data_IF_963878990388
#
_entry.id   IF_963878990388
#
_cell.length_a   1.000
_cell.length_b   1.000
_cell.length_c   1.000
_cell.angle_alpha   90.00
_cell.angle_beta   90.00
_cell.angle_gamma   90.00
#
_symmetry.space_group_name_H-M   'P 1'
#
loop_
_entity.id
_entity.type
_entity.pdbx_description
1 polymer ?
#
# COMPACT_ATOMS: atom_id res chain seq x y z
N UNK A 1 11.62 21.56 77.12
CA UNK A 1 12.26 20.70 75.93
C UNK A 1 11.94 19.20 74.72
N UNK A 2 10.72 19.98 73.92
CA UNK A 2 10.13 19.17 73.13
C UNK A 2 10.85 19.42 71.71
N UNK A 3 11.60 18.18 71.04
CA UNK A 3 12.06 18.59 70.06
C UNK A 3 10.82 18.15 68.72
N UNK A 4 11.05 19.38 67.37
CA UNK A 4 10.47 18.69 66.44
C UNK A 4 10.73 17.71 65.61
N UNK A 5 9.51 16.57 65.20
CA UNK A 5 10.60 15.50 64.26
C UNK A 5 9.72 15.82 62.97
N UNK A 6 10.18 16.68 61.90
CA UNK A 6 9.86 16.86 60.64
C UNK A 6 10.83 15.87 59.91
N UNK A 7 10.22 14.84 59.37
CA UNK A 7 10.70 14.07 58.32
C UNK A 7 10.14 13.13 57.34
N UNK A 8 10.83 13.24 56.33
CA UNK A 8 10.41 12.66 54.27
C UNK A 8 8.62 11.81 54.21
N UNK A 9 8.34 12.49 54.49
CA UNK A 9 7.21 12.06 53.28
C UNK A 9 7.18 12.44 51.41
N UNK A 10 8.18 13.15 51.42
CA UNK A 10 7.83 13.48 49.59
C UNK A 10 9.12 12.57 48.83
N UNK A 11 9.89 11.81 49.46
CA UNK A 11 10.51 11.01 48.56
C UNK A 11 10.29 9.88 47.84
N UNK A 12 9.02 9.15 48.71
CA UNK A 12 8.86 7.58 48.07
C UNK A 12 7.75 7.97 47.10
N UNK A 13 6.99 8.74 46.66
CA UNK A 13 6.18 9.47 46.01
C UNK A 13 6.76 9.28 44.47
N UNK A 14 8.10 10.36 44.89
CA UNK A 14 8.82 10.27 43.25
C UNK A 14 8.87 9.21 42.97
N UNK A 15 10.15 8.42 43.36
CA UNK A 15 10.26 7.25 43.21
C UNK A 15 9.40 6.40 42.24
N UNK A 16 8.22 6.04 43.05
CA UNK A 16 6.98 5.77 42.41
C UNK A 16 6.90 5.65 40.84
N UNK A 17 6.31 6.93 40.74
CA UNK A 17 5.95 7.65 39.89
C UNK A 17 7.56 7.62 38.71
N UNK A 18 8.25 7.81 38.97
CA UNK A 18 9.26 7.51 37.65
C UNK A 18 9.56 5.97 37.26
N UNK A 19 9.33 4.83 38.30
CA UNK A 19 9.00 3.45 37.56
C UNK A 19 8.08 3.43 36.92
N UNK A 20 6.91 3.98 37.30
CA UNK A 20 5.67 3.52 36.28
C UNK A 20 5.67 4.57 35.36
N UNK A 21 6.75 5.32 34.83
CA UNK A 21 7.17 6.01 33.41
C UNK A 21 8.03 5.12 32.64
N UNK A 22 9.10 4.20 34.00
CA UNK A 22 9.63 3.71 33.19
C UNK A 22 9.21 2.69 32.28
N UNK A 23 8.00 1.78 32.82
CA UNK A 23 7.53 0.52 32.60
C UNK A 23 6.81 0.88 31.46
N UNK A 24 6.32 1.92 31.43
CA UNK A 24 4.91 2.47 30.03
C UNK A 24 5.98 2.43 28.79
N UNK A 25 7.32 3.16 28.73
CA UNK A 25 8.23 3.56 27.87
C UNK A 25 8.88 2.41 27.34
N UNK A 26 9.42 1.07 28.30
CA UNK A 26 9.77 -0.08 27.45
C UNK A 26 9.08 -0.84 26.94
N UNK A 27 7.64 -0.87 27.36
CA UNK A 27 6.63 -1.43 26.57
C UNK A 27 6.45 -1.12 25.06
N UNK A 28 6.39 -0.09 24.75
CA UNK A 28 6.55 0.87 23.71
C UNK A 28 7.76 0.48 22.32
N UNK A 29 8.83 0.48 23.16
CA UNK A 29 10.05 -0.09 22.31
C UNK A 29 10.23 -1.17 21.96
N UNK A 30 9.34 -2.09 22.79
CA UNK A 30 9.26 -3.70 22.48
C UNK A 30 8.80 -3.57 20.93
N UNK A 31 7.47 -3.34 21.19
CA UNK A 31 6.64 -2.79 19.97
C UNK A 31 7.29 -2.87 18.31
N UNK A 32 7.73 -1.30 18.73
CA UNK A 32 8.38 -1.25 17.32
C UNK A 32 9.55 -2.18 16.86
N UNK A 33 10.65 -2.66 17.36
CA UNK A 33 11.44 -3.56 17.02
C UNK A 33 11.21 -4.76 16.28
N UNK A 34 9.59 -5.46 17.24
CA UNK A 34 9.28 -6.53 16.50
C UNK A 34 8.39 -5.64 15.45
N UNK A 35 7.64 -4.62 15.31
CA UNK A 35 7.34 -4.75 13.74
C UNK A 35 8.21 -4.17 12.52
N UNK A 36 9.17 -3.27 12.93
CA UNK A 36 9.89 -3.43 12.15
C UNK A 36 11.43 -4.73 11.83
N UNK A 37 11.12 -5.64 12.32
CA UNK A 37 11.55 -7.03 12.03
C UNK A 37 10.92 -7.80 10.99
N UNK A 38 9.66 -7.20 11.43
CA UNK A 38 8.33 -8.11 10.34
C UNK A 38 8.64 -7.85 8.71
N UNK A 39 8.22 -6.53 8.88
CA UNK A 39 8.45 -5.48 7.61
C UNK A 39 9.83 -6.16 6.51
N UNK A 40 10.89 -5.44 7.51
CA UNK A 40 12.35 -5.99 7.07
C UNK A 40 12.49 -7.40 6.47
N UNK A 41 11.79 -8.46 7.51
CA UNK A 41 12.17 -9.47 6.20
C UNK A 41 11.26 -10.11 5.24
N UNK A 42 9.69 -9.29 5.39
CA UNK A 42 9.41 -9.34 4.55
C UNK A 42 9.38 -8.88 2.98
N UNK A 43 10.16 -7.38 3.19
CA UNK A 43 10.95 -6.59 2.20
C UNK A 43 11.86 -7.23 1.46
N UNK A 44 12.85 -8.10 2.31
CA UNK A 44 14.11 -8.43 1.71
C UNK A 44 13.94 -9.88 1.35
N UNK A 45 12.46 -10.51 1.68
CA UNK A 45 12.56 -11.85 0.78
C UNK A 45 10.77 -12.23 0.76
N UNK A 46 10.12 -11.35 -0.23
CA UNK A 46 8.72 -11.12 -0.48
C UNK A 46 7.89 -12.46 -0.72
N UNK A 47 8.30 -13.46 -0.25
CA UNK A 47 8.06 -14.96 -0.57
C UNK A 47 6.77 -15.43 0.19
N UNK A 48 5.64 -16.28 -0.32
CA UNK A 48 4.57 -16.43 0.55
C UNK A 48 4.56 -16.86 2.08
N UNK A 49 5.98 -17.64 2.80
CA UNK A 49 6.11 -17.93 4.15
C UNK A 49 6.09 -16.17 4.53
N UNK A 50 6.72 -15.56 4.09
CA UNK A 50 7.04 -14.02 4.68
C UNK A 50 5.84 -13.53 4.65
N UNK A 51 4.65 -13.18 3.66
CA UNK A 51 3.61 -12.84 3.62
C UNK A 51 2.62 -13.39 4.42
N UNK A 52 2.46 -14.98 4.74
CA UNK A 52 2.06 -15.84 5.57
C UNK A 52 1.61 -14.93 7.16
N UNK A 53 3.02 -14.42 7.81
CA UNK A 53 3.67 -13.55 8.76
C UNK A 53 2.73 -12.58 9.16
N UNK A 54 3.37 -11.83 7.86
CA UNK A 54 3.22 -10.46 7.88
C UNK A 54 1.59 -10.42 7.76
N UNK A 55 0.51 -10.65 6.79
CA UNK A 55 -0.74 -10.74 6.35
C UNK A 55 -1.74 -10.17 8.00
N UNK A 56 -1.71 -11.48 8.63
CA UNK A 56 -2.73 -11.42 10.18
C UNK A 56 -2.53 -10.40 10.47
N UNK A 57 -1.14 -9.36 10.84
CA UNK A 57 -1.00 -8.28 11.26
C UNK A 57 -1.51 -7.26 10.62
N UNK A 58 -1.13 -7.20 9.12
CA UNK A 58 -1.67 -5.81 8.46
C UNK A 58 -3.27 -5.97 7.91
N UNK A 59 -3.85 -7.40 7.56
CA UNK A 59 -5.41 -7.61 7.82
C UNK A 59 -6.65 -6.88 8.60
N UNK A 60 -5.62 -6.50 9.64
CA UNK A 60 -6.81 -6.40 10.84
C UNK A 60 -6.84 -4.77 10.36
N UNK A 61 -5.76 -4.34 9.94
CA UNK A 61 -5.56 -2.49 9.87
C UNK A 61 -6.56 -1.98 8.91
N UNK A 62 -7.44 -2.80 8.25
CA UNK A 62 -8.32 -2.31 6.91
C UNK A 62 -9.70 -1.27 7.88
N UNK A 63 -9.71 -1.74 8.83
CA UNK A 63 -10.96 -1.06 9.73
C UNK A 63 -10.91 0.43 10.47
N UNK A 64 -9.26 0.49 10.81
CA UNK A 64 -8.60 1.30 12.50
C UNK A 64 -7.63 2.08 11.46
N UNK A 65 -7.20 1.47 10.27
CA UNK A 65 -5.55 2.14 10.08
C UNK A 65 -4.66 3.06 10.89
N UNK A 66 -4.90 1.32 12.00
CA UNK A 66 -3.91 1.67 12.89
C UNK A 66 -2.44 1.80 12.52
N UNK A 67 -1.59 2.90 12.84
CA UNK A 67 -0.36 3.06 12.28
C UNK A 67 0.84 2.25 12.78
N UNK A 68 0.27 1.88 14.22
CA UNK A 68 1.47 0.47 14.69
C UNK A 68 2.20 -0.78 13.21
N UNK A 69 0.93 -1.03 12.71
CA UNK A 69 1.50 -2.01 11.98
C UNK A 69 1.28 -1.81 10.39
N UNK A 70 1.59 -0.21 9.84
CA UNK A 70 1.80 0.28 8.74
C UNK A 70 3.33 0.36 8.48
N UNK A 71 4.03 0.37 7.25
CA UNK A 71 5.31 0.36 7.43
C UNK A 71 5.80 1.68 7.54
N UNK A 72 6.79 1.72 7.68
CA UNK A 72 7.82 3.61 7.13
C UNK A 72 7.71 3.96 5.83
N UNK A 73 7.99 4.82 5.45
CA UNK A 73 7.77 5.92 4.03
C UNK A 73 9.01 4.91 3.49
N UNK A 74 10.19 4.45 4.18
CA UNK A 74 11.05 3.74 3.08
C UNK A 74 10.69 2.54 3.42
N UNK A 75 10.15 1.90 3.64
CA UNK A 75 9.42 0.57 3.89
C UNK A 75 8.61 0.83 2.39
N UNK A 76 7.44 1.17 3.02
CA UNK A 76 6.44 1.65 1.32
C UNK A 76 7.40 2.21 0.29
N UNK A 77 8.21 2.52 -0.12
CA UNK A 77 8.70 2.56 -1.31
C UNK A 77 9.60 1.68 -1.85
N UNK A 78 10.05 0.54 -1.38
CA UNK A 78 10.29 -0.94 -1.14
C UNK A 78 9.42 -1.25 -1.68
N UNK A 79 7.67 -1.59 -0.97
CA UNK A 79 7.15 -2.14 -1.48
C UNK A 79 6.59 -2.14 -2.38
N UNK A 80 6.38 -0.77 -2.98
CA UNK A 80 5.92 -0.65 -3.99
C UNK A 80 7.13 -1.25 -5.00
N UNK A 81 8.65 -0.72 -5.00
CA UNK A 81 9.27 -1.07 -5.87
C UNK A 81 9.06 -2.62 -6.21
N UNK A 82 8.81 -3.62 -5.25
CA UNK A 82 8.41 -5.09 -5.56
C UNK A 82 7.16 -5.08 -5.74
N UNK A 83 6.20 -4.70 -5.99
CA UNK A 83 5.15 -4.28 -6.66
C UNK A 83 5.54 -3.87 -8.35
N UNK A 84 5.44 -3.12 -8.48
CA UNK A 84 6.40 -2.77 -9.79
C UNK A 84 7.05 -4.01 -10.56
N UNK A 85 8.08 -4.32 -9.89
CA UNK A 85 8.27 -5.57 -10.09
C UNK A 85 8.17 -6.91 -10.51
N UNK A 86 6.56 -7.16 -10.52
CA UNK A 86 5.53 -8.29 -10.43
C UNK A 86 5.46 -9.02 -9.11
N UNK A 87 5.77 -8.23 -8.06
CA UNK A 87 5.86 -9.82 -7.12
C UNK A 87 3.97 -9.86 -6.63
N UNK A 88 3.88 -10.52 -6.59
CA UNK A 88 2.10 -11.09 -6.07
C UNK A 88 1.80 -10.81 -4.57
N UNK A 89 2.86 -11.44 -3.95
CA UNK A 89 2.93 -11.07 -2.54
C UNK A 89 2.88 -9.57 -1.92
N UNK A 90 3.84 -8.89 -2.69
CA UNK A 90 3.84 -7.67 -2.09
C UNK A 90 2.54 -6.59 -2.74
N UNK A 91 2.41 -6.94 -3.98
CA UNK A 91 0.74 -6.40 -4.45
C UNK A 91 0.15 -6.56 -3.29
N UNK A 92 -0.56 -7.93 -2.80
CA UNK A 92 -1.61 -8.48 -2.05
C UNK A 92 -1.43 -7.63 -0.52
N UNK A 93 -0.48 -7.78 -0.02
CA UNK A 93 -0.06 -6.39 0.85
C UNK A 93 -0.38 -5.08 0.73
N UNK A 94 0.29 -4.40 -0.72
CA UNK A 94 -0.35 -3.39 -0.86
C UNK A 94 -1.82 -2.54 -0.96
N UNK A 95 -2.74 -3.75 -1.34
CA UNK A 95 -4.22 -3.65 -1.90
C UNK A 95 -4.95 -3.49 -0.80
N UNK A 96 -4.09 -4.58 0.61
CA UNK A 96 -4.48 -4.49 2.17
C UNK A 96 -4.16 -2.96 2.71
N UNK A 97 -3.29 -2.83 2.17
CA UNK A 97 -3.11 -1.68 3.47
C UNK A 97 -3.30 0.00 2.59
N UNK A 98 -3.07 0.21 1.46
CA UNK A 98 -3.17 1.06 0.35
C UNK A 98 -4.61 2.05 1.29
N UNK A 99 -5.47 2.13 1.64
CA UNK A 99 -6.72 3.24 2.37
C UNK A 99 -5.82 3.29 2.92
N UNK A 100 -4.68 2.94 3.93
CA UNK A 100 -4.12 3.84 5.21
C UNK A 100 -3.34 4.12 4.92
N UNK A 101 -2.86 4.54 4.22
CA UNK A 101 -1.28 5.27 3.79
C UNK A 101 -2.11 6.85 3.24
N UNK A 102 -0.75 7.77 2.99
CA UNK A 102 -1.34 9.06 2.75
C UNK A 102 -1.26 8.86 1.20
N UNK A 103 -1.49 10.27 0.88
CA UNK A 103 -2.89 10.63 -0.58
C UNK A 103 -1.08 10.28 -1.64
N UNK A 104 -0.21 11.14 -0.82
CA UNK A 104 0.83 11.03 -2.06
C UNK A 104 1.54 8.97 -2.40
N UNK A 105 1.55 8.42 -1.11
CA UNK A 105 2.21 6.93 -1.60
C UNK A 105 0.87 6.11 -1.83
N UNK A 106 -0.51 6.47 -1.70
CA UNK A 106 -1.40 6.01 -2.94
C UNK A 106 -1.60 5.81 -4.22
N UNK A 107 -0.81 7.59 -4.82
CA UNK A 107 -0.51 7.76 -5.89
C UNK A 107 0.35 6.94 -6.79
N UNK A 108 1.63 6.09 -5.70
CA UNK A 108 2.65 5.84 -6.18
C UNK A 108 2.26 4.39 -6.09
N UNK A 109 1.92 3.96 -5.12
CA UNK A 109 1.14 2.52 -5.36
C UNK A 109 0.33 2.30 -6.11
N UNK A 110 -0.45 3.17 -6.68
CA UNK A 110 -1.56 3.00 -8.03
C UNK A 110 -0.56 2.91 -9.29
N UNK A 111 0.60 4.01 -9.15
CA UNK A 111 1.48 4.40 -10.30
C UNK A 111 2.32 2.50 -9.85
N UNK A 112 2.77 1.63 -9.26
CA UNK A 112 3.19 0.47 -9.14
C UNK A 112 2.29 -0.55 -9.73
N UNK A 113 0.84 0.04 -9.04
CA UNK A 113 0.06 -1.19 -9.42
C UNK A 113 0.30 -1.47 -11.14
N UNK A 114 -0.14 -0.52 -11.81
CA UNK A 114 -0.21 -0.20 -13.18
C UNK A 114 1.12 -1.34 -13.57
N UNK A 115 2.19 -1.02 -13.46
CA UNK A 115 3.03 -1.38 -14.31
C UNK A 115 3.18 -2.92 -13.63
N UNK A 116 2.60 -3.45 -12.24
CA UNK A 116 2.64 -4.69 -11.75
C UNK A 116 1.63 -5.49 -13.23
N UNK A 117 0.32 -4.69 -13.37
CA UNK A 117 -0.46 -5.34 -14.58
C UNK A 117 -0.15 -5.62 -15.61
N UNK A 118 0.81 -4.42 -16.22
CA UNK A 118 1.33 -4.90 -17.07
C UNK A 118 2.36 -6.59 -17.56
N UNK A 119 3.17 -6.52 -16.31
CA UNK A 119 3.84 -7.59 -16.28
C UNK A 119 3.46 -9.30 -16.03
N UNK A 120 1.78 -9.01 -14.99
CA UNK A 120 0.92 -9.84 -14.82
C UNK A 120 -0.53 -9.91 -14.61
N UNK A 121 -0.98 -9.40 -15.67
CA UNK A 121 -2.49 -8.99 -15.75
C UNK A 121 -3.62 -9.56 -15.12
N UNK A 122 -3.21 -11.37 -15.56
CA UNK A 122 -4.29 -12.19 -14.84
C UNK A 122 -4.27 -12.21 -13.26
N UNK A 123 -2.69 -12.08 -13.01
CA UNK A 123 -2.64 -12.27 -11.01
C UNK A 123 -3.30 -11.07 -10.74
N UNK A 124 -2.89 -9.64 -11.48
CA UNK A 124 -3.69 -8.68 -10.81
C UNK A 124 -5.10 -8.88 -10.49
N UNK A 125 -5.75 -9.04 -11.69
CA UNK A 125 -7.64 -9.46 -12.30
C UNK A 125 -8.27 -10.20 -10.96
N UNK A 126 -7.32 -11.40 -10.65
CA UNK A 126 -7.27 -12.28 -9.75
C UNK A 126 -7.27 -11.58 -8.57
N UNK A 127 -6.62 -11.06 -8.07
CA UNK A 127 -6.06 -10.27 -6.72
C UNK A 127 -7.29 -9.12 -6.45
N UNK A 128 -7.18 -8.13 -7.42
CA UNK A 128 -8.28 -7.54 -6.78
C UNK A 128 -9.50 -7.84 -6.55
N UNK A 129 -10.04 -8.80 -7.83
CA UNK A 129 -11.02 -9.73 -7.34
C UNK A 129 -11.37 -9.91 -6.07
N UNK A 130 -10.74 -10.59 -5.36
CA UNK A 130 -10.38 -11.15 -3.71
C UNK A 130 -10.48 -10.19 -2.69
N UNK A 131 -10.35 -8.82 -3.13
CA UNK A 131 -10.15 -7.79 -1.93
C UNK A 131 -10.96 -6.34 -1.96
N UNK A 132 -12.33 -6.87 -2.87
CA UNK A 132 -13.01 -5.35 -2.55
C UNK A 132 -12.59 -4.76 -3.18
N UNK A 133 -11.79 -4.04 -4.12
CA UNK A 133 -11.50 -2.82 -3.86
C UNK A 133 -12.66 -2.13 -5.09
N UNK A 134 -12.78 -0.83 -4.49
CA UNK A 134 -13.97 -0.05 -5.44
C UNK A 134 -13.58 0.32 -6.42
N UNK A 135 -14.66 0.37 -7.49
CA UNK A 135 -13.97 1.11 -8.98
C UNK A 135 -13.33 1.94 -9.36
N UNK A 136 -13.18 3.50 -8.11
CA UNK A 136 -12.42 4.06 -8.00
C UNK A 136 -10.96 4.15 -8.19
N UNK A 137 -10.81 3.46 -7.11
CA UNK A 137 -9.45 2.74 -6.78
C UNK A 137 -9.00 1.99 -8.27
N UNK A 138 -9.61 1.24 -8.46
CA UNK A 138 -9.39 0.13 -9.48
C UNK A 138 -9.28 0.82 -10.69
N UNK A 139 -10.50 2.21 -10.66
CA UNK A 139 -9.57 3.21 -11.94
C UNK A 139 -8.13 3.65 -12.09
N UNK A 140 -7.44 3.65 -11.20
CA UNK A 140 -6.19 4.22 -10.66
C UNK A 140 -5.32 3.50 -10.72
N UNK A 141 -5.24 2.20 -10.05
CA UNK A 141 -4.55 1.44 -9.84
C UNK A 141 -4.27 0.45 -11.54
N UNK A 142 -5.11 1.32 -12.52
CA UNK A 142 -4.53 0.16 -13.92
C UNK A 142 -4.69 1.71 -15.20
N UNK A 143 -5.23 2.71 -15.16
CA UNK A 143 -4.70 4.14 -15.37
C UNK A 143 -3.68 4.79 -15.40
N UNK A 144 -3.32 4.69 -13.75
CA UNK A 144 -1.96 5.45 -13.70
C UNK A 144 -0.50 5.46 -14.52
N UNK A 145 0.13 6.19 -14.98
CA UNK A 145 1.22 5.99 -15.94
C UNK A 145 2.77 6.16 -14.76
N UNK A 146 3.71 5.71 -14.92
CA UNK A 146 5.03 6.42 -14.32
C UNK A 146 5.21 7.73 -14.30
N UNK A 147 5.66 8.30 -13.16
CA UNK A 147 5.79 9.88 -13.00
C UNK A 147 6.91 10.65 -14.08
N UNK A 148 7.27 9.88 -14.99
CA UNK A 148 8.15 10.28 -15.07
C UNK A 148 7.73 10.77 -16.97
N UNK A 149 5.98 10.18 -17.11
CA UNK A 149 5.38 10.30 -18.22
C UNK A 149 4.16 11.41 -18.32
N UNK A 150 4.08 11.90 -17.15
CA UNK A 150 3.14 13.17 -16.66
C UNK A 150 3.05 14.05 -17.70
N UNK A 151 4.37 14.36 -18.31
CA UNK A 151 4.04 15.67 -19.23
C UNK A 151 4.39 14.84 -21.02
N UNK A 152 4.46 13.58 -20.99
CA UNK A 152 4.78 13.17 -22.40
C UNK A 152 3.05 12.18 -22.83
N UNK A 153 2.32 13.15 -22.97
CA UNK A 153 1.23 12.75 -23.56
C UNK A 153 1.09 11.45 -24.74
N UNK A 154 1.79 11.13 -25.33
CA UNK A 154 2.03 10.13 -26.50
C UNK A 154 2.63 8.99 -25.63
N UNK A 155 3.32 9.44 -24.85
CA UNK A 155 3.91 7.71 -24.35
C UNK A 155 2.91 6.95 -23.21
N UNK A 156 1.60 8.42 -22.62
CA UNK A 156 0.82 7.49 -21.75
C UNK A 156 -0.36 7.24 -22.81
N UNK A 157 -1.02 7.79 -23.61
CA UNK A 157 -1.19 6.99 -24.67
C UNK A 157 -0.68 5.39 -25.13
N UNK A 158 -0.11 5.55 -25.53
CA UNK A 158 1.25 4.09 -25.73
C UNK A 158 0.87 2.81 -24.48
N UNK A 159 1.10 3.66 -23.11
CA UNK A 159 0.81 2.66 -22.19
C UNK A 159 -0.22 2.23 -22.04
N UNK A 160 -1.42 3.38 -22.14
CA UNK A 160 -3.05 2.62 -22.16
C UNK A 160 -3.54 1.53 -23.05
N UNK A 161 -2.75 1.89 -24.28
CA UNK A 161 -3.06 1.38 -25.35
C UNK A 161 -2.18 -0.36 -25.38
N UNK A 162 -1.06 -0.54 -24.41
CA UNK A 162 -0.62 -1.04 -24.32
C UNK A 162 -1.05 -2.56 -23.20
N UNK A 163 -1.76 -1.70 -22.66
CA UNK A 163 -2.69 -2.52 -21.09
C UNK A 163 -3.76 -3.17 -21.87
N UNK A 164 -4.65 -2.26 -22.63
CA UNK A 164 -6.15 -2.93 -23.30
C UNK A 164 -5.69 -4.08 -24.15
N UNK A 165 -4.18 -4.18 -24.90
CA UNK A 165 -4.18 -5.04 -25.77
C UNK A 165 -3.39 -6.06 -24.88
N UNK A 166 -2.74 -6.19 -23.94
CA UNK A 166 -2.63 -7.32 -23.18
C UNK A 166 -4.07 -7.33 -21.99
N UNK A 167 -5.16 -6.88 -21.64
CA UNK A 167 -6.16 -7.49 -21.14
C UNK A 167 -6.82 -8.16 -22.50
N UNK A 168 -7.18 -7.76 -23.57
CA UNK A 168 -7.78 -8.37 -24.46
C UNK A 168 -7.32 -10.12 -25.06
N UNK A 169 -6.02 -9.83 -24.49
CA UNK A 169 -5.54 -11.66 -24.72
C UNK A 169 -5.46 -12.23 -23.63
N UNK A 170 -6.29 -11.62 -22.54
CA UNK A 170 -6.85 -12.75 -21.70
C UNK A 170 -8.04 -13.57 -21.85
N UNK A 171 -7.81 -14.75 -21.57
CA UNK A 171 -9.11 -15.84 -21.67
C UNK A 171 -9.96 -15.61 -20.45
N UNK A 172 -11.25 -14.79 -20.73
CA UNK A 172 -11.79 -14.26 -19.96
C UNK A 172 -12.79 -15.32 -19.13
N UNK A 173 -12.31 -15.80 -17.77
CA UNK A 173 -13.70 -16.86 -17.20
C UNK A 173 -14.40 -15.91 -15.87
N UNK A 174 -15.73 -16.80 -15.78
CA UNK A 174 -16.41 -16.11 -15.12
C UNK A 174 -16.45 -15.87 -13.51
N UNK A 175 -15.03 -16.04 -13.28
CA UNK A 175 -15.04 -16.10 -11.95
C UNK A 175 -14.14 -14.54 -12.03
N UNK A 176 -13.50 -14.08 -13.09
CA UNK A 176 -13.16 -12.15 -13.26
C UNK A 176 -13.55 -11.55 -13.81
N UNK A 177 -14.38 -11.79 -14.82
CA UNK A 177 -15.34 -11.51 -15.98
C UNK A 177 -15.73 -10.00 -15.46
N UNK A 178 -16.52 -9.57 -14.47
CA UNK A 178 -16.67 -8.62 -14.01
C UNK A 178 -15.48 -7.67 -13.53
N UNK A 179 -14.47 -8.58 -12.94
CA UNK A 179 -13.34 -6.83 -12.64
C UNK A 179 -12.61 -6.72 -14.11
N UNK A 180 -12.63 -7.79 -15.17
CA UNK A 180 -12.17 -7.89 -16.42
C UNK A 180 -12.66 -6.42 -17.11
N UNK A 181 -14.44 -6.63 -17.00
CA UNK A 181 -15.17 -5.29 -17.53
C UNK A 181 -14.83 -4.20 -17.03
N UNK A 182 -14.78 -3.86 -15.84
CA UNK A 182 -14.36 -2.63 -15.01
C UNK A 182 -13.46 -2.18 -15.17
N UNK A 183 -12.06 -3.41 -15.53
CA UNK A 183 -10.56 -2.80 -16.15
C UNK A 183 -10.59 -2.15 -17.59
N UNK A 184 -11.58 -2.77 -18.50
CA UNK A 184 -11.68 -2.77 -19.54
C UNK A 184 -12.03 -1.13 -20.12
N UNK A 185 -13.27 -0.89 -19.21
CA UNK A 185 -14.28 0.67 -19.31
C UNK A 185 -12.76 1.64 -18.94
N UNK A 186 -12.17 0.94 -17.78
CA UNK A 186 -11.66 1.99 -17.42
C UNK A 186 -9.95 2.55 -18.05
N UNK A 187 -9.91 1.53 -18.51
CA UNK A 187 -8.28 2.19 -19.79
C UNK A 187 -9.08 2.69 -21.00
N UNK A 188 -10.23 2.17 -21.53
CA UNK A 188 -10.83 2.80 -22.90
C UNK A 188 -11.37 4.18 -22.28
N UNK A 189 -12.07 4.28 -21.47
CA UNK A 189 -12.43 5.98 -20.92
C UNK A 189 -11.18 6.73 -20.64
N UNK A 190 -10.10 6.41 -20.49
CA UNK A 190 -8.41 7.02 -19.65
C UNK A 190 -8.00 7.53 -21.21
N UNK A 191 -8.21 6.30 -22.14
CA UNK A 191 -7.45 6.42 -23.19
C UNK A 191 -8.07 7.64 -24.41
N UNK A 192 -9.35 7.42 -24.21
CA UNK A 192 -10.19 8.76 -24.84
C UNK A 192 -10.53 9.87 -24.37
N UNK A 193 -10.01 10.37 -23.09
CA UNK A 193 -9.59 11.49 -22.37
C UNK A 193 -8.32 11.97 -23.00
N UNK A 194 -7.42 11.19 -23.04
CA UNK A 194 -6.11 11.27 -23.38
C UNK A 194 -5.83 11.85 -24.83
N UNK A 195 -6.40 10.83 -25.59
CA UNK A 195 -6.72 11.47 -27.59
C UNK A 195 -7.64 12.84 -27.47
N UNK A 196 -8.17 13.27 -26.45
CA UNK A 196 -9.07 14.17 -27.04
C UNK A 196 -8.55 15.60 -26.04
N UNK A 197 -7.33 15.40 -24.82
CA UNK A 197 -6.39 16.32 -24.60
C UNK A 197 -5.65 16.93 -25.58
N UNK A 198 -5.36 15.85 -26.39
CA UNK A 198 -3.84 15.94 -27.55
C UNK A 198 -4.73 16.28 -29.21
N UNK A 199 -5.68 16.25 -29.42
CA UNK A 199 -6.63 16.62 -30.03
C UNK A 199 -6.76 18.45 -29.52
N UNK A 200 -6.93 18.53 -28.29
CA UNK A 200 -7.41 20.39 -28.25
C UNK A 200 -6.12 20.72 -28.55
N UNK A 201 -4.79 19.90 -27.77
CA UNK A 201 -3.60 20.52 -27.43
C UNK A 201 -3.00 20.80 -29.25
N UNK A 202 -3.79 20.36 -30.10
CA UNK A 202 -3.35 20.27 -31.92
C UNK A 202 -4.34 21.97 -32.70
N UNK A 203 -5.07 22.18 -31.79
CA UNK A 203 -6.00 23.36 -32.69
C UNK A 203 -4.97 24.96 -31.82
#
# INVERSE_FOLDING_TARGET
>A
MVQHQHQHRGNKMKILLMVLLLITSLNNCSNEIVHGSVWDNFLTNPNKNAFHKLNPLVANVTEQCSQIYLPSDYQLKQLFNLVRQGNLFALRIGVLIFKCIGTGEQEDFFRSTGSFFEKEPKLFLMTIKNNAVDEQNLRYMVTMTPIDLVDDLDAQISVIKYRIDLLGKIKIKPAINETTTAVSTSLESRLQDFEKIKADQAK
#
